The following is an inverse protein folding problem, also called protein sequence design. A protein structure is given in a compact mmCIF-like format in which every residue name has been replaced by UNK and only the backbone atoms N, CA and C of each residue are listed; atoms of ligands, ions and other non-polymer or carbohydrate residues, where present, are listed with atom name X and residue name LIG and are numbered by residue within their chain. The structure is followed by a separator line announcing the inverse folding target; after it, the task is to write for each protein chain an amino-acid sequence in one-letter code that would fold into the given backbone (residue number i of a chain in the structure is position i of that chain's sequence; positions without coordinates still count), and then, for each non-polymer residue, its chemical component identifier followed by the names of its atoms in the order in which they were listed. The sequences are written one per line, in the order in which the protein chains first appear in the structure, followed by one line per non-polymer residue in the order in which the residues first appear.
data_IF_474106868247
#
_entry.id   IF_474106868247
#
_cell.length_a   1.000
_cell.length_b   1.000
_cell.length_c   1.000
_cell.angle_alpha   90.00
_cell.angle_beta   90.00
_cell.angle_gamma   90.00
#
_symmetry.space_group_name_H-M   'P 1'
#
loop_
_entity.id
_entity.type
_entity.pdbx_description
1 polymer ?
#
# COMPACT_ATOMS: atom_id res chain seq x y z
N UNK A 1 12.30 -1.57 9.29
CA UNK A 1 12.15 -0.22 8.09
C UNK A 1 12.14 -0.06 6.86
N UNK A 2 11.20 0.69 6.30
CA UNK A 2 10.61 0.67 5.04
C UNK A 2 11.64 2.03 4.70
N UNK A 3 12.31 1.62 3.55
CA UNK A 3 13.29 3.58 2.56
C UNK A 3 11.99 4.19 2.02
N UNK A 4 11.58 5.01 2.04
CA UNK A 4 10.69 5.80 1.26
C UNK A 4 11.37 6.45 0.24
N UNK A 5 10.84 6.29 -0.97
CA UNK A 5 11.69 7.07 -2.10
C UNK A 5 11.75 8.60 -2.06
N UNK A 6 12.02 9.34 -2.70
CA UNK A 6 11.75 10.86 -2.58
C UNK A 6 10.88 10.60 -3.56
N UNK A 7 10.60 10.55 -4.54
CA UNK A 7 9.66 10.23 -5.47
C UNK A 7 8.03 10.31 -4.94
N UNK A 8 7.91 10.07 -3.85
CA UNK A 8 6.64 9.76 -3.02
C UNK A 8 6.07 10.85 -2.71
N UNK A 9 7.22 11.70 -2.32
CA UNK A 9 7.33 13.24 -2.10
C UNK A 9 7.31 14.33 -2.97
N UNK A 10 7.45 14.01 -4.31
CA UNK A 10 7.50 14.79 -5.23
C UNK A 10 6.22 15.50 -5.72
N UNK A 11 6.07 16.81 -5.67
CA UNK A 11 4.83 17.59 -6.23
C UNK A 11 4.47 16.78 -7.44
N UNK A 12 3.40 16.92 -7.79
CA UNK A 12 2.70 15.93 -8.90
C UNK A 12 1.41 16.88 -10.01
N UNK A 13 1.92 18.06 -10.12
CA UNK A 13 1.41 18.86 -10.84
C UNK A 13 2.38 19.26 -12.20
N UNK A 14 3.44 18.49 -12.33
CA UNK A 14 4.17 18.83 -13.24
C UNK A 14 4.27 16.74 -13.45
N UNK A 15 3.89 15.70 -12.99
CA UNK A 15 4.35 14.78 -12.90
C UNK A 15 3.88 14.19 -14.97
N UNK A 16 5.32 13.54 -15.21
CA UNK A 16 5.21 13.20 -15.92
C UNK A 16 5.40 11.57 -16.63
N UNK A 17 5.57 10.61 -17.64
CA UNK A 17 5.23 9.39 -17.81
C UNK A 17 6.64 8.48 -17.01
N UNK A 18 8.07 9.33 -16.97
CA UNK A 18 8.74 8.98 -16.70
C UNK A 18 8.75 8.83 -15.19
N UNK A 19 7.78 10.08 -14.47
CA UNK A 19 7.71 9.72 -12.79
C UNK A 19 6.75 8.73 -12.51
N UNK A 20 5.99 8.20 -13.26
CA UNK A 20 5.13 7.45 -13.12
C UNK A 20 5.37 6.00 -13.21
N UNK A 21 6.29 5.65 -14.05
CA UNK A 21 7.36 4.54 -13.84
C UNK A 21 7.97 4.76 -12.83
N UNK A 22 8.59 5.57 -12.64
CA UNK A 22 9.43 5.07 -11.39
C UNK A 22 8.80 5.00 -9.87
N UNK A 23 7.39 5.94 -9.62
CA UNK A 23 6.09 5.73 -8.39
C UNK A 23 6.28 4.08 -8.83
N UNK A 24 5.58 3.38 -9.95
CA UNK A 24 5.03 2.05 -10.00
C UNK A 24 5.90 1.00 -9.73
N UNK A 25 7.26 1.64 -9.92
CA UNK A 25 8.40 0.42 -9.83
C UNK A 25 8.53 0.51 -8.37
N UNK A 26 8.84 1.68 -7.67
CA UNK A 26 9.50 1.73 -6.25
C UNK A 26 7.79 0.95 -5.43
N UNK A 27 6.75 1.49 -6.05
CA UNK A 27 5.17 0.95 -5.21
C UNK A 27 5.22 -0.22 -5.28
N UNK A 28 6.06 -1.35 -6.14
CA UNK A 28 5.93 -2.48 -6.18
C UNK A 28 6.94 -3.04 -5.14
N UNK A 29 7.97 -2.34 -5.22
CA UNK A 29 9.15 -3.40 -4.62
C UNK A 29 8.46 -3.18 -3.06
N UNK A 30 8.11 -1.89 -2.64
CA UNK A 30 7.43 -1.48 -1.84
C UNK A 30 6.36 -2.64 -1.15
N UNK A 31 5.65 -3.30 -2.07
CA UNK A 31 4.53 -3.93 -1.79
C UNK A 31 5.21 -5.55 -1.97
N UNK A 32 5.66 -5.59 -2.38
CA UNK A 32 6.57 -7.14 -2.65
C UNK A 32 7.12 -7.19 -1.26
N UNK A 33 7.87 -6.17 -0.57
CA UNK A 33 8.78 -5.96 0.80
C UNK A 33 7.32 -6.73 1.82
N UNK A 34 6.72 -5.45 1.86
CA UNK A 34 5.07 -5.35 2.99
C UNK A 34 4.70 -7.24 3.01
N UNK A 35 4.59 -7.81 1.77
CA UNK A 35 4.13 -9.28 1.71
C UNK A 35 5.19 -9.96 1.97
N UNK A 36 6.14 -10.34 1.92
CA UNK A 36 7.43 -10.25 2.31
C UNK A 36 7.15 -10.99 4.11
N UNK A 37 7.28 -9.19 4.35
CA UNK A 37 7.30 -8.83 5.87
C UNK A 37 5.97 -9.71 6.56
N UNK A 38 5.07 -9.34 5.66
CA UNK A 38 4.00 -10.36 6.41
C UNK A 38 3.73 -11.89 6.30
N UNK A 39 4.40 -12.79 5.66
CA UNK A 39 4.83 -14.28 5.54
C UNK A 39 3.84 -14.30 4.20
N UNK A 40 3.52 -13.71 3.16
CA UNK A 40 1.95 -14.10 2.56
C UNK A 40 2.69 -15.12 1.45
N UNK A 41 2.19 -16.52 1.20
CA UNK A 41 2.47 -17.24 0.80
C UNK A 41 2.42 -16.90 -0.95
N UNK A 42 2.91 -17.42 -1.95
CA UNK A 42 2.43 -17.31 -3.23
C UNK A 42 1.25 -18.28 -3.39
N UNK A 43 0.54 -17.27 -4.31
CA UNK A 43 -1.01 -17.92 -4.42
C UNK A 43 -1.89 -17.01 -3.12
N UNK A 44 -0.80 -16.88 -2.34
CA UNK A 44 -2.42 -15.98 -1.10
C UNK A 44 -2.88 -14.51 -1.37
N UNK A 45 -1.70 -14.07 -2.59
CA UNK A 45 -1.63 -12.62 -2.69
C UNK A 45 -1.13 -12.07 -4.19
N UNK A 46 -2.08 -10.67 -4.60
CA UNK A 46 -1.21 -10.55 -5.86
C UNK A 46 -1.22 -9.18 -6.11
N UNK A 47 -0.34 -8.79 -6.95
CA UNK A 47 0.48 -7.08 -6.60
C UNK A 47 -0.18 -6.74 -8.04
N UNK A 48 -1.09 -5.58 -8.07
CA UNK A 48 -1.63 -5.25 -9.20
C UNK A 48 -1.29 -3.88 -9.59
N UNK A 49 -0.86 -3.77 -10.76
CA UNK A 49 -0.41 -2.67 -11.40
C UNK A 49 -1.33 -1.56 -12.20
N UNK A 50 -2.18 -0.52 -11.85
CA UNK A 50 -2.75 0.03 -13.05
C UNK A 50 -1.75 2.06 -13.31
N UNK A 51 -1.40 1.52 -14.38
CA UNK A 51 -0.90 2.53 -15.22
C UNK A 51 -1.62 3.93 -15.14
N UNK A 52 -0.86 5.26 -15.02
CA UNK A 52 -1.53 6.25 -14.75
C UNK A 52 -2.52 6.78 -15.99
N UNK A 53 -3.61 7.40 -15.65
CA UNK A 53 -4.55 7.33 -16.98
C UNK A 53 -5.22 8.86 -17.14
N UNK A 54 -5.47 9.27 -17.74
CA UNK A 54 -6.04 10.67 -17.85
C UNK A 54 -7.25 11.17 -17.04
N UNK A 55 -6.93 12.22 -16.16
CA UNK A 55 -7.36 12.37 -14.51
C UNK A 55 -6.98 11.40 -13.22
N UNK A 56 -6.02 10.13 -13.50
CA UNK A 56 -6.07 9.33 -12.43
C UNK A 56 -4.33 9.01 -12.42
N UNK A 57 -3.83 9.38 -11.52
CA UNK A 57 -2.16 8.68 -11.35
C UNK A 57 -2.25 7.79 -11.03
N UNK A 58 -0.48 7.07 -11.50
CA UNK A 58 -0.58 5.19 -11.70
C UNK A 58 -0.83 4.91 -10.09
N UNK A 59 -1.20 3.24 -9.96
CA UNK A 59 -1.77 2.78 -8.71
C UNK A 59 -1.06 1.85 -8.98
N UNK A 60 -0.63 1.43 -7.62
CA UNK A 60 -0.20 -0.21 -7.60
C UNK A 60 -0.74 -0.41 -5.88
N UNK A 61 -1.41 -1.84 -6.18
CA UNK A 61 -1.93 -2.84 -4.75
C UNK A 61 -1.79 -3.68 -4.68
N UNK A 62 -1.82 -4.20 -3.60
CA UNK A 62 -1.38 -5.67 -2.57
C UNK A 62 -2.67 -5.88 -2.56
N UNK A 63 -2.59 -7.42 -3.00
CA UNK A 63 -4.44 -7.77 -2.93
C UNK A 63 -4.22 -9.33 -2.08
N UNK A 64 -4.81 -9.49 -0.89
CA UNK A 64 -5.21 -10.61 -0.79
C UNK A 64 -7.02 -10.87 -0.66
N UNK A 65 -7.19 -12.54 -0.09
CA UNK A 65 -8.75 -11.98 -0.07
C UNK A 65 -9.01 -11.49 1.23
N UNK A 66 -8.42 -11.12 2.21
CA UNK A 66 -8.66 -10.35 3.82
C UNK A 66 -8.60 -8.94 3.68
N UNK A 67 -7.78 -8.66 2.28
CA UNK A 67 -7.04 -7.04 2.32
C UNK A 67 -6.86 -6.62 0.94
N UNK A 68 -6.62 -5.27 1.08
CA UNK A 68 -5.58 -4.20 0.13
C UNK A 68 -4.86 -3.27 0.98
N UNK A 69 -3.38 -3.10 0.51
CA UNK A 69 -2.78 -2.14 0.54
C UNK A 69 -2.07 -1.69 -0.49
N UNK A 70 -2.63 -0.29 -0.90
CA UNK A 70 -2.59 0.27 -2.07
C UNK A 70 -1.27 1.72 -1.83
N UNK A 71 -0.63 1.73 -2.89
CA UNK A 71 0.48 3.27 -3.27
C UNK A 71 -0.53 4.03 -4.03
N UNK A 72 -1.11 5.01 -4.19
CA UNK A 72 -1.58 5.93 -5.04
C UNK A 72 -1.01 6.91 -5.89
N UNK A 73 -0.63 7.24 -6.53
CA UNK A 73 -0.77 8.71 -6.84
C UNK A 73 -1.85 8.88 -7.45
N UNK A 74 -2.41 10.45 -6.48
CA UNK A 74 -3.47 11.07 -7.30
C UNK A 74 -3.39 12.57 -7.58
N UNK A 75 -3.32 13.11 -8.78
CA UNK A 75 -3.02 14.34 -9.42
C UNK A 75 -3.87 15.45 -8.53
N UNK A 76 -5.07 14.95 -7.96
CA UNK A 76 -5.98 16.12 -6.69
C UNK A 76 -5.29 16.00 -5.47
N UNK A 77 -3.43 15.06 -5.14
CA UNK A 77 -2.88 14.92 -3.79
C UNK A 77 -1.75 15.05 -4.49
N UNK A 78 -0.88 16.37 -3.87
CA UNK A 78 0.28 16.70 -3.69
C UNK A 78 1.48 15.53 -3.59
N UNK A 79 1.02 14.43 -3.55
CA UNK A 79 2.35 13.50 -3.20
C UNK A 79 1.88 12.51 -3.41
N UNK A 80 2.44 10.84 -2.78
CA UNK A 80 1.41 9.41 -3.33
C UNK A 80 0.75 9.23 -1.57
N UNK A 81 0.08 8.71 -2.01
CA UNK A 81 -1.08 8.55 -1.01
C UNK A 81 -0.62 6.46 -0.68
N UNK A 82 -0.42 6.41 0.85
CA UNK A 82 -0.60 5.23 0.85
C UNK A 82 -1.77 4.87 1.87
N UNK A 83 -2.58 3.29 1.47
CA UNK A 83 -3.87 3.33 2.40
C UNK A 83 -4.51 2.07 2.32
N UNK A 84 -4.93 1.69 3.51
CA UNK A 84 -5.28 0.25 3.55
C UNK A 84 -6.96 -0.01 3.80
N UNK A 85 -7.43 -1.19 2.71
CA UNK A 85 -8.68 -1.58 3.75
C UNK A 85 -8.85 -3.22 3.30
N UNK A 86 -9.72 -3.60 4.15
CA UNK A 86 -9.87 -4.69 4.25
C UNK A 86 -11.19 -5.40 2.91
N UNK A 87 -11.05 -7.03 2.97
CA UNK A 87 -11.68 -7.55 1.83
C UNK A 87 -12.89 -7.97 1.84
N UNK A 88 -13.58 -8.27 3.26
CA UNK A 88 -14.49 -9.08 2.84
C UNK A 88 -15.79 -8.81 4.34
N UNK A 89 -17.08 -9.27 4.25
CA UNK A 89 -17.97 -9.82 4.84
C UNK A 89 -17.98 -9.19 6.64
N UNK A 90 -18.81 -8.28 6.34
CA UNK A 90 -20.14 -8.07 8.10
C UNK A 90 -19.08 -7.78 9.50
N UNK A 91 -18.06 -7.70 9.64
CA UNK A 91 -17.07 -7.07 10.97
C UNK A 91 -15.76 -6.49 10.51
N UNK A 92 -15.90 -5.61 9.67
CA UNK A 92 -14.66 -4.45 9.21
C UNK A 92 -14.57 -4.16 10.89
N UNK A 93 -13.83 -4.29 11.80
CA UNK A 93 -13.27 -3.75 12.75
C UNK A 93 -12.63 -2.39 12.71
N UNK A 94 -11.69 -2.13 11.30
CA UNK A 94 -11.10 -0.91 10.74
C UNK A 94 -12.52 0.36 10.18
N UNK A 95 -13.21 -0.08 10.63
CA UNK A 95 -14.25 1.40 10.50
C UNK A 95 -13.98 1.77 9.02
N UNK A 96 -13.86 1.71 8.35
CA UNK A 96 -13.92 2.97 7.22
C UNK A 96 -12.89 2.30 5.81
N UNK A 97 -13.84 2.67 4.82
CA UNK A 97 -12.49 2.85 3.53
C UNK A 97 -11.83 4.32 3.33
N UNK A 98 -10.70 3.42 2.72
CA UNK A 98 -9.53 4.51 2.53
C UNK A 98 -8.59 4.83 3.86
N UNK A 99 -7.68 3.52 4.59
CA UNK A 99 -7.60 3.67 6.08
C UNK A 99 -5.68 4.22 5.66
N UNK A 100 -5.68 5.52 5.86
CA UNK A 100 -4.62 6.49 5.42
C UNK A 100 -3.64 5.90 6.17
N UNK A 101 -2.49 5.36 5.37
CA UNK A 101 -0.79 5.63 6.05
C UNK A 101 0.01 6.75 5.57
N UNK A 102 0.57 7.10 7.05
CA UNK A 102 1.77 8.10 7.07
C UNK A 102 2.85 7.68 6.27
N UNK A 103 3.39 8.28 5.26
CA UNK A 103 4.69 7.86 4.56
C UNK A 103 5.98 8.32 5.49
N UNK A 104 5.75 9.47 6.56
CA UNK A 104 6.44 9.50 7.97
C UNK A 104 6.72 8.19 8.81
N UNK A 105 4.86 7.73 9.02
CA UNK A 105 5.57 6.79 9.99
C UNK A 105 5.68 4.89 8.99
N UNK A 106 5.53 5.30 7.59
CA UNK A 106 6.28 3.75 7.27
C UNK A 106 7.91 4.02 6.77
N UNK A 107 8.80 5.27 7.33
CA UNK A 107 9.98 5.36 7.24
C UNK A 107 10.15 5.01 8.69
N UNK A 108 9.81 4.65 9.51
CA UNK A 108 10.18 4.71 11.21
C UNK A 108 10.25 3.20 11.45
N UNK A 109 10.88 2.41 11.92
CA UNK A 109 11.07 0.78 12.33
C UNK A 109 9.70 1.08 13.26
N UNK A 110 9.08 1.74 13.90
CA UNK A 110 8.34 1.37 15.33
C UNK A 110 6.68 1.32 14.19
N UNK A 111 6.99 2.64 13.14
CA UNK A 111 5.78 3.05 12.58
C UNK A 111 5.49 1.78 11.33
N UNK A 112 6.73 1.50 10.90
CA UNK A 112 6.43 -0.08 9.94
C UNK A 112 5.76 -1.06 10.51
N UNK A 113 6.73 -1.46 12.01
CA UNK A 113 5.91 -2.24 12.74
C UNK A 113 4.67 -2.66 12.89
N UNK A 114 4.45 -1.51 14.01
CA UNK A 114 3.16 -0.89 13.52
C UNK A 114 2.02 -1.33 12.46
N UNK A 115 2.45 -0.83 11.56
CA UNK A 115 1.67 -1.27 10.81
C UNK A 115 1.33 -2.92 10.05
N UNK A 116 2.64 -3.47 10.12
CA UNK A 116 2.59 -5.06 9.93
C UNK A 116 1.65 -5.34 10.78
N UNK A 117 1.92 -5.40 12.16
CA UNK A 117 0.86 -5.78 13.21
C UNK A 117 -0.48 -5.30 12.91
N UNK A 118 -1.07 -4.20 12.62
CA UNK A 118 -2.29 -3.79 12.09
C UNK A 118 -2.60 -4.54 10.81
N UNK A 119 -1.80 -4.69 9.90
CA UNK A 119 -2.28 -5.52 8.61
C UNK A 119 -2.51 -7.30 9.01
N UNK A 120 -1.46 -8.06 9.84
CA UNK A 120 -2.02 -8.70 10.16
C UNK A 120 -3.08 -9.44 11.42
N UNK A 121 -3.63 -8.75 11.77
CA UNK A 121 -4.56 -8.20 12.82
C UNK A 121 -5.84 -8.08 11.54
N UNK A 122 -5.98 -7.01 11.10
CA UNK A 122 -6.98 -6.82 10.03
C UNK A 122 -7.24 -7.98 8.62
N UNK A 123 -6.01 -8.24 8.45
CA UNK A 123 -6.39 -9.73 7.54
C UNK A 123 -6.28 -11.21 8.32
N UNK A 124 -6.14 -11.41 9.06
CA UNK A 124 -6.56 -12.56 10.05
C UNK A 124 -5.33 -13.19 9.84
N UNK A 125 -3.98 -12.39 9.73
CA UNK A 125 -2.98 -13.18 9.55
C UNK A 125 -1.92 -13.90 10.80
N UNK A 126 -2.76 -13.19 12.20
CA UNK A 126 -1.93 -13.66 13.42
C UNK A 126 -3.08 -15.15 13.99
N UNK A 127 -4.33 -15.20 13.53
CA UNK A 127 -5.27 -16.77 13.74
C UNK A 127 -5.14 -17.80 12.63
N UNK A 128 -4.04 -18.41 13.19
CA UNK A 128 -3.88 -19.64 13.14
C UNK A 128 -2.75 -20.38 14.31
N UNK A 129 -3.70 -20.96 15.46
CA UNK A 129 -3.46 -21.89 16.62
C UNK A 129 -4.71 -22.16 16.81
N UNK A 130 -5.61 -22.70 16.20
CA UNK A 130 -6.82 -24.05 16.96
C UNK A 130 -7.16 -25.05 15.95
#
# INVERSE_FOLDING_TARGET
MLKIPKVFHADRRSAGAATDAAITHHATQMLRRVARDLRLRSGEHEIVTEPARRNRGCRVTLRTPALMLEVADSPTRRKVAVSFRTRRGRSDLSGGGDNAVSLEQLSSREGYDALLGGLRLAGGLDGESR
#
